data_IF_969260347315
#
_entry.id   IF_969260347315
#
_cell.length_a   1.000
_cell.length_b   1.000
_cell.length_c   1.000
_cell.angle_alpha   90.00
_cell.angle_beta   90.00
_cell.angle_gamma   90.00
#
_symmetry.space_group_name_H-M   'P 1'
#
loop_
_entity.id
_entity.type
_entity.pdbx_description
1 polymer ?
#
# COMPACT_ATOMS: atom_id res chain seq x y z
N UNK A 1 -37.93 -42.25 36.83
CA UNK A 1 -36.17 -42.12 36.32
C UNK A 1 -36.15 -43.80 36.51
N UNK A 2 -35.56 -43.61 34.93
CA UNK A 2 -34.54 -44.66 34.44
C UNK A 2 -34.40 -44.87 33.31
N UNK A 3 -33.55 -44.84 32.41
CA UNK A 3 -33.01 -44.25 31.14
C UNK A 3 -33.61 -44.77 29.76
N UNK A 4 -33.72 -44.33 28.91
CA UNK A 4 -33.60 -44.40 27.50
C UNK A 4 -32.68 -44.05 26.62
N UNK A 5 -32.10 -44.74 25.67
CA UNK A 5 -30.35 -44.78 25.00
C UNK A 5 -30.72 -43.75 24.38
N UNK A 6 -29.48 -42.87 24.39
CA UNK A 6 -28.68 -41.83 23.08
C UNK A 6 -28.25 -42.75 22.19
N UNK A 7 -28.81 -42.64 20.66
CA UNK A 7 -28.30 -43.13 19.55
C UNK A 7 -27.28 -42.51 19.26
N UNK A 8 -26.32 -42.99 19.55
CA UNK A 8 -25.04 -42.28 18.70
C UNK A 8 -25.11 -42.43 17.18
N UNK A 9 -25.11 -41.37 16.52
CA UNK A 9 -25.03 -41.23 15.02
C UNK A 9 -23.49 -41.17 14.71
N UNK A 10 -23.05 -42.47 13.85
CA UNK A 10 -21.98 -42.49 12.84
C UNK A 10 -21.76 -41.34 12.17
N UNK A 11 -21.00 -40.59 12.19
CA UNK A 11 -20.47 -39.49 11.43
C UNK A 11 -19.89 -40.27 10.24
N UNK A 12 -20.27 -39.60 9.05
CA UNK A 12 -19.63 -41.06 7.72
C UNK A 12 -18.02 -40.42 7.53
N UNK A 13 -17.70 -41.54 6.94
CA UNK A 13 -16.18 -41.62 6.79
C UNK A 13 -16.00 -39.95 5.61
N UNK A 14 -14.87 -39.35 6.02
CA UNK A 14 -14.15 -38.19 5.33
C UNK A 14 -13.87 -39.05 4.22
N UNK A 15 -14.11 -38.73 2.71
CA UNK A 15 -13.58 -39.60 1.69
C UNK A 15 -12.38 -37.99 1.48
N UNK A 16 -11.23 -38.87 1.64
CA UNK A 16 -10.01 -38.24 1.43
C UNK A 16 -9.66 -37.94 -0.09
N UNK A 17 -10.08 -37.94 -0.82
CA UNK A 17 -9.92 -37.35 -2.57
C UNK A 17 -8.63 -36.75 -2.55
N UNK A 18 -7.99 -36.64 -3.26
CA UNK A 18 -6.89 -35.63 -3.16
C UNK A 18 -7.13 -34.88 -4.17
N UNK A 19 -7.59 -33.78 -3.43
CA UNK A 19 -7.47 -31.56 -3.81
C UNK A 19 -6.61 -31.60 -4.60
N UNK A 20 -6.34 -32.02 -5.88
CA UNK A 20 -5.71 -31.49 -6.95
C UNK A 20 -5.65 -29.79 -6.88
N UNK A 21 -4.26 -29.46 -6.11
CA UNK A 21 -4.43 -28.09 -5.85
C UNK A 21 -4.52 -27.25 -7.14
N UNK A 22 -5.22 -27.88 -8.31
CA UNK A 22 -5.27 -26.80 -9.70
C UNK A 22 -6.98 -26.54 -9.32
N UNK A 23 -7.09 -27.34 -8.73
CA UNK A 23 -8.91 -27.18 -8.58
C UNK A 23 -9.53 -26.45 -7.66
N UNK A 24 -8.61 -25.95 -6.53
CA UNK A 24 -8.62 -25.45 -4.88
C UNK A 24 -7.84 -23.68 -5.86
N UNK A 25 -7.13 -23.80 -6.53
CA UNK A 25 -6.73 -22.46 -7.24
C UNK A 25 -7.45 -22.22 -8.29
N UNK A 26 -8.49 -23.19 -9.02
CA UNK A 26 -9.50 -22.29 -9.97
C UNK A 26 -10.73 -22.29 -9.18
N UNK A 27 -11.12 -22.54 -7.96
CA UNK A 27 -12.15 -22.02 -7.30
C UNK A 27 -11.95 -21.57 -6.49
N UNK A 28 -11.03 -20.78 -6.05
CA UNK A 28 -10.05 -19.49 -5.81
C UNK A 28 -10.40 -18.25 -6.21
N UNK A 29 -10.01 -18.72 -7.73
CA UNK A 29 -9.79 -17.53 -8.64
C UNK A 29 -11.51 -16.90 -9.00
N UNK A 30 -12.71 -17.90 -8.34
CA UNK A 30 -13.95 -18.21 -8.70
C UNK A 30 -14.81 -16.42 -7.92
N UNK A 31 -14.12 -16.97 -6.97
CA UNK A 31 -14.54 -15.70 -5.66
C UNK A 31 -13.85 -14.47 -5.40
N UNK A 32 -13.82 -13.87 -6.43
CA UNK A 32 -13.50 -12.26 -6.78
C UNK A 32 -14.53 -11.41 -6.34
N UNK A 33 -14.55 -11.44 -4.89
CA UNK A 33 -15.33 -10.18 -4.03
C UNK A 33 -14.93 -9.22 -4.23
N UNK A 34 -14.50 -8.38 -5.48
CA UNK A 34 -14.37 -6.91 -6.01
C UNK A 34 -14.17 -6.31 -4.54
N UNK A 35 -13.13 -6.24 -4.39
CA UNK A 35 -13.36 -4.89 -3.40
C UNK A 35 -13.24 -3.67 -3.89
N UNK A 36 -14.58 -2.86 -4.36
CA UNK A 36 -15.01 -1.80 -5.15
C UNK A 36 -14.95 -0.55 -4.27
N UNK A 37 -13.99 -0.66 -3.91
CA UNK A 37 -13.74 0.85 -2.93
C UNK A 37 -13.01 1.98 -3.95
N UNK A 38 -11.92 2.11 -4.68
CA UNK A 38 -11.75 2.47 -6.12
C UNK A 38 -11.92 2.02 -7.69
N UNK A 39 -13.32 2.58 -7.95
CA UNK A 39 -13.72 2.27 -9.52
C UNK A 39 -12.57 1.94 -10.21
N UNK A 40 -12.48 1.12 -11.38
CA UNK A 40 -11.23 0.88 -11.70
C UNK A 40 -9.71 0.19 -11.46
N UNK A 41 -9.50 -0.27 -10.11
CA UNK A 41 -8.71 -0.79 -9.88
C UNK A 41 -8.57 -2.29 -9.76
N UNK A 42 -8.07 -2.87 -10.77
CA UNK A 42 -7.98 -4.30 -10.42
C UNK A 42 -6.97 -4.70 -8.88
N UNK A 43 -7.90 -4.46 -7.69
CA UNK A 43 -7.18 -5.34 -6.55
C UNK A 43 -7.31 -6.88 -6.48
N UNK A 44 -7.04 -7.54 -7.35
CA UNK A 44 -6.96 -9.27 -7.03
C UNK A 44 -5.74 -9.83 -6.57
N UNK A 45 -6.04 -10.64 -5.75
CA UNK A 45 -4.97 -11.56 -5.29
C UNK A 45 -3.80 -11.13 -6.13
N UNK A 46 -3.82 -12.30 -7.38
CA UNK A 46 -2.91 -12.46 -8.52
C UNK A 46 -2.18 -10.95 -8.70
N UNK A 47 -2.88 -9.72 -9.15
CA UNK A 47 -1.89 -8.84 -9.40
C UNK A 47 -1.32 -8.38 -8.30
N UNK A 48 -1.81 -8.11 -7.08
CA UNK A 48 -0.59 -8.00 -5.80
C UNK A 48 0.10 -8.86 -5.85
N UNK A 49 -0.01 -10.03 -6.15
CA UNK A 49 0.92 -11.05 -5.89
C UNK A 49 2.46 -11.08 -6.61
N UNK A 50 1.90 -10.92 -8.29
CA UNK A 50 2.52 -10.62 -9.43
C UNK A 50 3.40 -8.85 -8.99
N UNK A 51 2.98 -8.41 -8.00
CA UNK A 51 3.43 -6.68 -8.05
C UNK A 51 4.56 -6.83 -6.83
N UNK A 52 4.03 -7.81 -5.91
CA UNK A 52 5.00 -7.84 -4.67
C UNK A 52 6.83 -8.02 -5.43
N UNK A 53 7.34 -8.88 -6.34
CA UNK A 53 8.85 -8.70 -6.45
C UNK A 53 9.22 -7.57 -6.65
N UNK A 54 8.91 -6.74 -7.21
CA UNK A 54 8.86 -5.53 -7.85
C UNK A 54 8.90 -4.01 -6.76
N UNK A 55 7.77 -4.50 -5.55
CA UNK A 55 7.81 -3.58 -4.79
C UNK A 55 9.04 -4.05 -3.72
N UNK A 56 9.64 -4.86 -3.53
CA UNK A 56 10.26 -5.62 -2.82
C UNK A 56 11.53 -4.93 -3.41
N UNK A 57 11.58 -5.37 -4.46
CA UNK A 57 13.04 -4.85 -5.15
C UNK A 57 13.17 -3.30 -4.66
N UNK A 58 12.19 -2.36 -4.98
CA UNK A 58 12.13 -1.06 -5.03
C UNK A 58 12.49 -0.74 -3.37
N UNK A 59 11.68 -1.41 -2.34
CA UNK A 59 11.22 -0.85 -1.04
C UNK A 59 13.03 -1.50 -0.49
N UNK A 60 13.72 -1.95 -0.89
CA UNK A 60 14.88 -2.66 -0.35
C UNK A 60 16.07 -0.95 -0.32
N UNK A 61 15.96 -0.22 -1.69
CA UNK A 61 16.75 0.97 -1.49
C UNK A 61 15.90 2.20 -0.72
N UNK A 62 14.64 2.07 0.04
CA UNK A 62 14.89 3.26 0.91
C UNK A 62 15.01 3.86 1.52
N UNK A 63 15.83 5.15 1.30
CA UNK A 63 17.22 5.85 2.18
C UNK A 63 16.40 6.40 3.35
N UNK A 64 15.35 6.13 3.68
CA UNK A 64 14.78 6.47 5.15
C UNK A 64 15.43 4.99 6.24
N UNK A 65 16.08 5.52 7.22
CA UNK A 65 17.08 4.50 8.01
C UNK A 65 15.83 4.67 8.93
N UNK A 66 15.19 5.22 9.81
CA UNK A 66 14.11 4.84 10.84
C UNK A 66 13.30 4.81 10.32
N UNK A 67 11.77 4.03 10.42
CA UNK A 67 10.81 4.04 10.61
C UNK A 67 9.70 4.57 11.22
N UNK A 68 10.72 4.50 12.37
CA UNK A 68 9.46 5.34 13.76
C UNK A 68 8.79 6.26 13.52
N UNK A 69 7.42 6.70 13.59
CA UNK A 69 6.30 7.52 13.21
C UNK A 69 5.85 7.48 12.06
N UNK A 70 6.58 6.76 10.99
CA UNK A 70 6.12 6.11 9.68
C UNK A 70 5.35 5.39 8.81
N UNK A 71 5.58 5.01 7.66
CA UNK A 71 4.84 4.05 7.28
C UNK A 71 5.01 2.60 7.11
N UNK A 72 4.87 1.58 7.60
CA UNK A 72 4.84 0.38 7.57
C UNK A 72 5.38 -0.02 5.78
N UNK A 73 5.69 -1.65 5.87
CA UNK A 73 6.01 -2.38 4.33
C UNK A 73 4.18 -2.34 4.20
N UNK A 74 3.44 -2.54 5.05
CA UNK A 74 2.07 -2.71 4.28
C UNK A 74 1.24 -1.39 3.58
N UNK A 75 1.76 -0.47 4.45
CA UNK A 75 1.12 0.57 4.02
C UNK A 75 1.72 0.99 2.79
N UNK A 76 3.14 1.30 2.64
CA UNK A 76 3.80 1.34 1.46
C UNK A 76 3.78 0.37 0.10
N UNK A 77 3.94 -0.54 0.31
CA UNK A 77 2.78 -1.62 -0.86
C UNK A 77 1.86 -1.22 -1.08
N UNK A 78 0.48 -0.94 -0.55
CA UNK A 78 -0.52 -0.95 -0.73
C UNK A 78 -0.37 1.11 -1.48
N UNK A 79 -0.14 1.41 -1.17
CA UNK A 79 0.18 3.19 -1.15
C UNK A 79 0.75 2.90 -2.83
N UNK A 80 2.21 2.26 -2.89
CA UNK A 80 2.69 2.12 -4.28
C UNK A 80 2.28 1.45 -5.31
N UNK A 81 1.21 0.45 -4.61
CA UNK A 81 0.37 -0.13 -6.13
C UNK A 81 -0.37 0.87 -6.70
N UNK A 82 -1.97 1.10 -5.50
CA UNK A 82 -2.71 1.95 -5.93
C UNK A 82 -1.96 3.18 -7.02
N UNK A 83 -0.79 4.03 -6.23
CA UNK A 83 -0.46 4.90 -7.56
C UNK A 83 0.02 4.44 -8.81
N UNK A 84 0.62 2.99 -9.03
CA UNK A 84 1.49 2.70 -9.72
C UNK A 84 0.23 2.35 -10.85
N UNK A 85 -0.53 1.96 -10.25
CA UNK A 85 -2.20 1.43 -11.37
C UNK A 85 -2.78 2.37 -12.13
N UNK A 86 -3.08 3.57 -11.19
CA UNK A 86 -3.60 4.87 -11.23
C UNK A 86 -3.11 5.77 -12.39
N UNK A 87 -1.91 5.95 -12.49
CA UNK A 87 -1.02 6.92 -12.90
C UNK A 87 -1.49 8.00 -13.08
N UNK A 88 -1.77 8.82 -11.71
CA UNK A 88 -2.14 9.85 -11.61
C UNK A 88 -1.48 11.44 -11.78
N UNK A 89 -1.73 12.15 -12.76
CA UNK A 89 -1.34 13.38 -13.13
C UNK A 89 -0.62 14.27 -12.49
N UNK A 90 -1.75 14.31 -10.95
CA UNK A 90 -1.66 15.33 -9.35
C UNK A 90 -1.86 14.15 -8.96
N UNK A 91 -0.90 14.27 -7.50
CA UNK A 91 -1.11 13.82 -6.27
C UNK A 91 -0.88 14.97 -5.23
N UNK A 92 -2.24 15.16 -4.18
CA UNK A 92 -1.52 15.89 -2.74
C UNK A 92 -1.32 14.88 -1.96
N UNK A 93 -0.74 15.03 -1.27
CA UNK A 93 0.10 14.22 -0.17
C UNK A 93 -0.21 15.73 1.40
N UNK A 94 -0.41 14.89 2.20
CA UNK A 94 -0.81 15.93 3.43
C UNK A 94 0.16 14.72 4.37
N UNK A 95 1.21 15.73 5.48
CA UNK A 95 2.17 14.87 6.19
C UNK A 95 3.06 14.42 5.14
N UNK A 96 4.56 14.85 5.33
CA UNK A 96 5.52 14.17 4.69
C UNK A 96 6.36 13.59 5.05
N UNK A 97 6.65 13.98 7.00
CA UNK A 97 7.54 13.88 8.33
C UNK A 97 8.97 13.56 7.35
N UNK A 98 9.46 12.10 7.61
CA UNK A 98 10.39 11.86 6.98
C UNK A 98 10.71 11.63 5.02
N UNK A 99 9.70 11.49 4.39
CA UNK A 99 9.51 11.54 3.12
C UNK A 99 8.96 10.26 2.53
N UNK A 100 9.21 9.21 3.57
CA UNK A 100 8.68 7.59 3.34
C UNK A 100 7.98 7.50 2.14
N UNK A 101 6.67 8.15 2.53
CA UNK A 101 4.96 8.31 1.41
C UNK A 101 5.90 9.15 0.08
N UNK A 102 6.17 10.31 0.13
CA UNK A 102 6.60 10.94 -0.98
C UNK A 102 7.49 10.12 -1.80
N UNK A 103 8.68 9.65 -1.09
CA UNK A 103 9.71 8.36 -1.89
C UNK A 103 9.37 7.79 -3.05
N UNK A 104 7.96 7.09 -2.15
CA UNK A 104 7.13 5.62 -2.60
C UNK A 104 6.52 6.41 -3.69
N UNK A 105 5.38 7.46 -3.41
CA UNK A 105 4.43 8.33 -4.73
C UNK A 105 5.74 8.51 -5.63
N UNK A 106 6.85 8.58 -5.72
CA UNK A 106 7.39 8.92 -7.25
C UNK A 106 8.23 8.00 -7.97
N UNK A 107 8.10 7.07 -7.65
CA UNK A 107 8.61 5.73 -7.81
C UNK A 107 7.53 5.40 -8.69
N UNK A 108 6.04 5.25 -7.82
CA UNK A 108 5.10 4.88 -8.04
C UNK A 108 4.61 5.59 -9.41
N UNK A 109 4.58 6.70 -9.57
CA UNK A 109 4.35 7.65 -11.04
C UNK A 109 5.51 8.92 -11.19
N UNK A 110 6.37 8.70 -11.70
CA UNK A 110 7.50 9.38 -12.19
C UNK A 110 6.85 10.72 -12.65
N UNK A 111 6.32 10.98 -13.60
CA UNK A 111 5.21 11.81 -14.07
C UNK A 111 4.20 12.53 -13.32
N UNK A 112 4.00 11.89 -12.46
CA UNK A 112 2.80 12.94 -11.04
C UNK A 112 3.38 14.08 -10.74
N UNK A 113 2.73 15.37 -10.69
CA UNK A 113 2.89 16.33 -10.08
C UNK A 113 2.78 16.27 -8.39
N UNK A 114 3.34 15.93 -7.70
CA UNK A 114 3.14 15.64 -6.35
C UNK A 114 3.28 17.53 -5.95
N UNK A 115 2.11 17.50 -4.97
CA UNK A 115 2.23 18.93 -3.95
C UNK A 115 1.99 18.20 -2.58
N UNK A 116 3.10 18.14 -1.66
CA UNK A 116 3.07 18.07 -0.02
C UNK A 116 2.73 19.56 0.56
N UNK A 117 1.88 19.11 1.21
CA UNK A 117 1.08 19.53 2.88
C UNK A 117 1.90 19.88 3.95
N UNK A 118 2.83 19.88 4.77
CA UNK A 118 3.16 19.75 6.00
C UNK A 118 3.44 20.88 6.73
N UNK A 119 3.11 21.05 8.15
CA UNK A 119 3.50 21.53 9.15
C UNK A 119 4.82 22.11 9.24
N UNK A 120 5.80 21.09 8.93
CA UNK A 120 7.22 21.51 8.76
C UNK A 120 7.95 22.00 7.38
N UNK A 121 8.65 22.75 7.19
CA UNK A 121 9.23 22.48 5.43
C UNK A 121 10.75 22.03 5.95
N UNK A 122 11.20 21.41 6.58
CA UNK A 122 12.56 20.95 6.87
C UNK A 122 12.63 19.68 6.32
N UNK A 123 11.40 19.02 6.02
CA UNK A 123 11.03 17.47 5.55
C UNK A 123 10.53 17.69 4.09
N UNK A 124 10.48 18.95 3.68
CA UNK A 124 10.25 18.46 2.02
C UNK A 124 11.19 17.97 0.76
N UNK A 125 10.82 17.08 0.07
CA UNK A 125 11.85 16.84 -0.57
C UNK A 125 12.14 18.21 -1.74
N UNK A 126 12.93 18.19 -2.37
CA UNK A 126 13.84 19.84 -3.55
C UNK A 126 13.01 19.38 -4.50
N UNK A 127 12.30 18.12 -5.46
CA UNK A 127 11.45 18.43 -6.60
C UNK A 127 10.13 18.62 -6.76
N UNK A 128 9.77 19.13 -4.76
CA UNK A 128 8.37 19.01 -4.89
C UNK A 128 7.80 20.34 -4.48
N UNK A 129 6.50 20.74 -4.88
CA UNK A 129 6.08 21.97 -4.42
C UNK A 129 5.70 21.73 -2.78
N UNK A 130 6.04 21.97 -2.32
CA UNK A 130 5.66 22.27 -0.31
C UNK A 130 4.82 23.20 -0.09
N UNK A 131 4.24 23.09 0.74
CA UNK A 131 3.34 24.13 1.69
C UNK A 131 3.47 24.23 3.11
N UNK A 132 3.71 24.99 3.68
CA UNK A 132 3.61 25.01 5.29
C UNK A 132 2.02 25.82 5.47
N UNK A 133 1.05 25.04 5.94
CA UNK A 133 -0.23 26.13 6.48
C UNK A 133 0.31 26.44 8.05
N UNK A 134 0.32 28.07 8.22
CA UNK A 134 0.48 28.34 9.70
C UNK A 134 -0.68 29.46 9.88
N UNK A 135 -1.91 29.37 10.74
CA UNK A 135 -2.71 30.82 10.65
C UNK A 135 -3.59 31.00 9.63
N UNK A 136 -4.26 29.57 9.02
CA UNK A 136 -5.48 30.03 7.63
C UNK A 136 -4.17 30.33 6.63
N UNK A 137 -2.88 30.60 6.40
CA UNK A 137 -2.58 30.92 5.83
C UNK A 137 -1.07 29.93 5.07
N UNK A 138 -1.29 29.62 3.67
CA UNK A 138 -0.58 28.98 3.01
C UNK A 138 0.80 29.75 2.57
N UNK A 139 2.38 29.24 2.49
CA UNK A 139 3.45 29.54 2.47
C UNK A 139 4.33 28.38 2.08
N UNK A 140 4.78 28.60 0.62
CA UNK A 140 5.56 27.82 0.13
C UNK A 140 6.66 27.87 0.50
N UNK A 141 7.26 26.35 0.74
CA UNK A 141 8.67 25.66 1.32
C UNK A 141 9.78 25.66 0.74
N UNK A 142 10.73 26.30 0.83
CA UNK A 142 12.01 25.96 -0.19
C UNK A 142 12.78 24.87 0.24
N UNK A 143 13.19 23.93 -0.45
CA UNK A 143 14.10 22.92 -0.08
C UNK A 143 15.84 22.90 0.47
N UNK A 144 15.14 22.63 1.89
CA UNK A 144 15.61 22.10 3.35
C UNK A 144 17.76 21.72 2.97
N UNK A 145 18.42 22.41 2.89
CA UNK A 145 19.91 22.08 2.82
C UNK A 145 20.11 20.80 4.21
N UNK A 146 19.36 20.53 4.55
CA UNK A 146 19.44 18.77 5.32
C UNK A 146 18.72 17.53 4.71
N UNK A 147 18.02 17.88 3.58
CA UNK A 147 17.23 17.26 3.11
C UNK A 147 18.38 16.19 2.72
N UNK A 148 17.73 14.72 2.52
CA UNK A 148 18.73 13.47 2.72
C UNK A 148 18.56 13.35 0.95
N UNK A 149 17.49 13.80 0.02
CA UNK A 149 16.98 13.39 -1.06
C UNK A 149 17.12 15.35 -2.09
N UNK A 150 18.65 15.81 -1.85
CA UNK A 150 18.72 16.72 -2.92
C UNK A 150 19.38 16.16 -4.33
N UNK A 151 19.42 15.78 -4.47
CA UNK A 151 20.15 14.63 -5.57
C UNK A 151 19.48 13.48 -6.13
N UNK A 152 17.96 13.44 -5.87
CA UNK A 152 17.30 12.63 -6.53
C UNK A 152 16.40 13.40 -7.21
#
# INVERSE_FOLDING_TARGET
PLLHGSTVRKLPAIDHQPVTTERKVASMLQDQTFCSSLKGLPWSYLRLREALPSFISLYRKLPVQDPTGGMTLSHSFALWFTVRELQPKFIIENGVYAGHSTWVLRNAAPNASIFSVDPLCDQIYCDLKGYRFTGGKAKECKCPPSSPFQDL
#
